data_IF_356648805300
#
_entry.id   IF_356648805300
#
_cell.length_a   1.000
_cell.length_b   1.000
_cell.length_c   1.000
_cell.angle_alpha   90.00
_cell.angle_beta   90.00
_cell.angle_gamma   90.00
#
_symmetry.space_group_name_H-M   'P 1'
#
loop_
_entity.id
_entity.type
_entity.pdbx_description
1 polymer ?
#
# COMPACT_ATOMS: atom_id res chain seq x y z
N UNK A 1 -8.14 -7.10 9.99
CA UNK A 1 -8.58 -7.46 8.69
C UNK A 1 -7.82 -6.29 7.75
N UNK A 2 -7.32 -6.22 6.84
CA UNK A 2 -6.92 -4.51 6.13
C UNK A 2 -8.11 -3.85 5.71
N UNK A 3 -8.24 -3.00 6.19
CA UNK A 3 -9.54 -1.80 5.94
C UNK A 3 -9.27 -1.23 4.52
N UNK A 4 -7.83 -0.49 4.65
CA UNK A 4 -7.70 0.60 3.68
C UNK A 4 -6.20 0.50 3.23
N UNK A 5 -5.41 0.69 2.11
CA UNK A 5 -4.39 1.45 1.91
C UNK A 5 -4.00 2.62 2.18
N UNK A 6 -3.45 3.13 2.85
CA UNK A 6 -3.42 4.44 3.54
C UNK A 6 -2.24 5.19 2.32
N UNK A 7 -1.27 4.78 2.28
CA UNK A 7 0.02 5.45 1.18
C UNK A 7 0.87 3.80 0.55
N UNK A 8 1.41 4.25 -0.30
CA UNK A 8 2.90 3.53 -1.06
C UNK A 8 3.97 4.31 -1.02
N UNK A 9 5.32 3.94 -0.65
CA UNK A 9 6.68 4.27 -0.57
C UNK A 9 7.19 3.15 -1.83
N UNK A 10 7.69 3.89 -2.87
CA UNK A 10 8.63 2.97 -3.24
C UNK A 10 10.43 3.65 -3.24
N UNK A 11 10.85 2.64 -2.55
CA UNK A 11 12.38 3.37 -2.07
C UNK A 11 13.22 2.27 -3.38
N UNK A 12 13.86 3.34 -4.09
CA UNK A 12 14.71 3.25 -5.00
C UNK A 12 16.20 2.63 -4.07
N UNK A 13 17.05 1.68 -3.97
CA UNK A 13 18.59 1.23 -4.11
C UNK A 13 18.86 0.89 -5.03
N UNK A 14 20.11 1.13 -5.18
CA UNK A 14 21.38 0.98 -6.09
C UNK A 14 20.88 -0.35 -6.96
N UNK A 15 20.54 -1.19 -6.45
CA UNK A 15 20.10 -2.69 -7.02
C UNK A 15 18.99 -2.87 -7.33
N UNK A 16 17.75 -2.45 -6.68
CA UNK A 16 16.84 -3.02 -6.29
C UNK A 16 15.93 -1.89 -5.93
N UNK A 17 14.29 -2.20 -5.66
CA UNK A 17 13.41 -1.18 -5.62
C UNK A 17 12.61 -2.17 -4.74
N UNK A 18 12.18 -1.32 -3.66
CA UNK A 18 11.70 -1.79 -2.57
C UNK A 18 10.14 -1.28 -2.21
N UNK A 19 9.03 -1.54 -2.17
CA UNK A 19 7.86 -1.01 -1.75
C UNK A 19 7.81 -1.27 -0.82
N UNK A 20 7.10 -0.47 -0.20
CA UNK A 20 6.20 -0.54 1.37
C UNK A 20 5.07 0.17 1.10
N UNK A 21 3.86 -0.36 2.07
CA UNK A 21 2.81 0.34 1.90
C UNK A 21 2.37 0.58 2.81
N UNK A 22 1.37 1.70 3.67
CA UNK A 22 0.71 1.69 4.64
C UNK A 22 -0.42 1.14 5.06
N UNK A 23 -0.67 0.41 5.50
CA UNK A 23 -2.27 -0.28 5.72
C UNK A 23 -2.41 -0.53 6.86
N UNK A 24 -4.06 0.16 6.89
CA UNK A 24 -4.69 0.48 7.80
C UNK A 24 -5.76 -0.73 8.15
N UNK A 25 -5.11 -1.30 9.51
CA UNK A 25 -6.03 -2.23 9.91
C UNK A 25 -7.42 -2.05 11.11
N UNK A 26 -8.32 -3.04 11.27
CA UNK A 26 -9.44 -2.66 12.13
C UNK A 26 -8.88 -4.25 12.71
N UNK A 27 -9.07 -4.38 14.25
CA UNK A 27 -8.50 -5.01 15.55
C UNK A 27 -9.69 -4.94 16.09
N UNK A 28 -10.47 -5.93 16.37
CA UNK A 28 -11.81 -5.76 17.18
C UNK A 28 -12.32 -4.43 17.56
N UNK A 29 -11.66 -3.27 18.22
CA UNK A 29 -12.12 -1.93 18.06
C UNK A 29 -11.28 -0.71 18.07
N UNK A 30 -9.95 -1.01 17.65
CA UNK A 30 -8.97 -0.44 17.54
C UNK A 30 -8.70 -0.25 15.97
N UNK A 31 -8.26 1.05 15.28
CA UNK A 31 -7.83 0.99 13.84
C UNK A 31 -6.26 0.97 13.73
N UNK A 32 -5.14 0.67 13.57
CA UNK A 32 -4.02 0.67 13.61
C UNK A 32 -3.56 0.76 12.18
N UNK A 33 -2.11 1.81 11.39
CA UNK A 33 -1.67 1.61 10.94
C UNK A 33 -0.07 0.78 11.02
N UNK A 34 -0.19 0.01 10.26
CA UNK A 34 1.60 -0.31 9.98
C UNK A 34 1.71 -0.18 8.30
N UNK A 35 3.13 0.02 8.69
CA UNK A 35 3.98 -0.31 7.22
C UNK A 35 4.38 -1.90 6.72
N UNK A 36 3.91 -2.32 6.05
CA UNK A 36 4.22 -3.74 5.44
C UNK A 36 4.98 -3.73 4.04
N UNK A 37 5.49 -4.89 3.52
CA UNK A 37 6.32 -5.05 1.94
C UNK A 37 4.94 -4.83 1.08
N UNK A 38 5.04 -4.09 0.35
CA UNK A 38 3.85 -4.47 -0.72
C UNK A 38 4.07 -5.80 -1.51
N UNK A 39 4.96 -6.26 -1.94
CA UNK A 39 4.88 -7.73 -1.96
C UNK A 39 4.27 -8.63 -1.39
N UNK A 40 4.72 -8.63 -0.09
CA UNK A 40 4.03 -9.51 0.69
C UNK A 40 2.55 -9.67 0.65
N UNK A 41 1.67 -8.44 0.87
CA UNK A 41 0.33 -8.10 1.03
C UNK A 41 -0.44 -8.00 -0.25
N UNK A 42 0.29 -8.18 -1.26
CA UNK A 42 -0.08 -8.26 -2.78
C UNK A 42 -0.67 -9.98 -2.62
N UNK A 43 0.82 -10.78 -2.43
CA UNK A 43 0.50 -11.98 -2.28
C UNK A 43 -0.59 -12.74 -0.92
N UNK A 44 -0.57 -12.30 0.14
CA UNK A 44 -1.71 -12.52 1.30
C UNK A 44 -3.04 -11.77 1.16
N UNK A 45 -3.50 -10.67 0.53
CA UNK A 45 -4.39 -10.08 0.13
C UNK A 45 -4.32 -9.56 -1.08
N UNK A 46 -4.78 -10.49 -2.13
CA UNK A 46 -4.67 -10.11 -3.57
C UNK A 46 -5.63 -9.51 -4.06
N UNK A 47 -7.16 -10.04 -3.00
CA UNK A 47 -8.20 -8.58 -3.64
C UNK A 47 -8.92 -7.77 -2.70
N UNK A 48 -7.39 -7.46 -2.35
CA UNK A 48 -7.84 -6.04 -1.10
C UNK A 48 -6.48 -5.11 -1.39
N UNK A 49 -5.89 -4.99 -2.51
CA UNK A 49 -4.79 -4.44 -3.50
C UNK A 49 -5.32 -4.38 -5.13
N UNK A 50 -6.07 -3.07 -5.29
CA UNK A 50 -6.15 -2.65 -6.53
C UNK A 50 -4.77 -2.49 -7.58
N UNK A 51 -5.45 -3.03 -8.32
CA UNK A 51 -4.40 -3.26 -9.60
C UNK A 51 -3.68 -1.87 -9.74
N UNK A 52 -2.36 -1.18 -8.74
CA UNK A 52 -1.52 -0.31 -9.67
C UNK A 52 -2.00 0.82 -10.21
N UNK A 53 -2.95 1.05 -11.19
CA UNK A 53 -3.64 2.10 -12.15
C UNK A 53 -4.37 3.50 -11.49
N UNK A 54 -4.02 3.53 -10.35
CA UNK A 54 -4.87 5.13 -10.45
C UNK A 54 -3.95 5.41 -8.97
N UNK A 55 -2.88 5.88 -8.83
CA UNK A 55 -1.95 6.74 -8.34
C UNK A 55 -0.69 7.58 -9.51
N UNK A 56 -0.80 7.09 -10.18
CA UNK A 56 0.33 7.64 -11.37
C UNK A 56 -0.26 8.59 -12.36
N UNK A 57 -1.31 9.79 -11.24
CA UNK A 57 -1.82 10.91 -12.35
C UNK A 57 -1.48 12.18 -11.36
N UNK A 58 -0.36 12.49 -11.77
CA UNK A 58 -0.38 13.95 -11.96
C UNK A 58 -1.60 14.50 -12.86
N UNK A 59 -2.72 15.09 -12.30
CA UNK A 59 -3.54 15.71 -13.07
C UNK A 59 -3.59 16.96 -12.21
N UNK A 60 -2.56 17.99 -12.70
CA UNK A 60 -3.04 19.45 -12.84
C UNK A 60 -4.62 19.30 -13.73
N UNK A 61 -5.75 20.05 -12.95
CA UNK A 61 -6.87 20.82 -13.83
C UNK A 61 -7.82 20.68 -12.72
N UNK A 62 -8.53 21.86 -12.26
CA UNK A 62 -8.63 23.35 -12.60
C UNK A 62 -7.65 24.47 -12.22
#
# INVERSE_FOLDING_TARGET
MPIQILDRQVRKLRTKEVASIKVLWRNQFVEEATWEAGEDMKKRYPHHFPSESILDQGTNSL
#
